data_IF_463928470552
#
_entry.id   IF_463928470552
#
_cell.length_a   1.000
_cell.length_b   1.000
_cell.length_c   1.000
_cell.angle_alpha   90.00
_cell.angle_beta   90.00
_cell.angle_gamma   90.00
#
_symmetry.space_group_name_H-M   'P 1'
#
loop_
_entity.id
_entity.type
_entity.pdbx_description
1 polymer ?
#
# COMPACT_ATOMS: atom_id res chain seq x y z
N UNK A 1 -40.94 -21.52 -20.70
CA UNK A 1 -40.28 -20.00 -20.15
C UNK A 1 -39.40 -20.61 -18.94
N UNK A 2 -39.35 -21.73 -17.66
CA UNK A 2 -38.44 -21.71 -17.16
C UNK A 2 -36.90 -22.49 -17.55
N UNK A 3 -37.04 -23.38 -18.54
CA UNK A 3 -36.07 -23.80 -19.62
C UNK A 3 -34.76 -23.06 -19.61
N UNK A 4 -35.21 -21.35 -20.17
CA UNK A 4 -34.35 -20.80 -20.69
C UNK A 4 -33.79 -20.04 -19.66
N UNK A 5 -34.32 -19.98 -18.47
CA UNK A 5 -33.63 -19.04 -16.99
C UNK A 5 -32.64 -20.10 -16.76
N UNK A 6 -32.52 -21.47 -16.51
CA UNK A 6 -31.61 -22.47 -16.05
C UNK A 6 -30.25 -22.08 -17.12
N UNK A 7 -30.41 -22.10 -18.34
CA UNK A 7 -29.24 -21.85 -19.20
C UNK A 7 -28.61 -20.56 -18.91
N UNK A 8 -29.50 -19.41 -18.68
CA UNK A 8 -28.74 -17.66 -18.67
C UNK A 8 -27.84 -18.13 -17.18
N UNK A 9 -28.62 -18.63 -16.27
CA UNK A 9 -27.95 -18.76 -14.62
C UNK A 9 -26.84 -19.52 -14.72
N UNK A 10 -26.98 -21.07 -15.54
CA UNK A 10 -25.27 -21.69 -15.61
C UNK A 10 -24.20 -20.88 -16.68
N UNK A 11 -24.83 -19.92 -18.10
CA UNK A 11 -23.67 -18.98 -18.56
C UNK A 11 -23.20 -17.94 -17.83
N UNK A 12 -23.85 -17.28 -16.62
CA UNK A 12 -23.33 -16.32 -15.73
C UNK A 12 -22.51 -17.05 -14.87
N UNK A 13 -22.82 -18.33 -14.44
CA UNK A 13 -21.72 -19.15 -13.04
C UNK A 13 -20.53 -19.68 -14.10
N UNK A 14 -21.13 -19.96 -15.53
CA UNK A 14 -19.34 -19.95 -16.37
C UNK A 14 -18.36 -18.55 -16.29
N UNK A 15 -19.43 -17.75 -16.71
CA UNK A 15 -19.01 -16.12 -16.94
C UNK A 15 -17.99 -15.92 -16.08
N UNK A 16 -18.29 -15.98 -14.65
CA UNK A 16 -18.29 -15.48 -13.20
C UNK A 16 -16.76 -16.66 -12.50
N UNK A 17 -16.77 -17.72 -13.12
CA UNK A 17 -15.15 -18.48 -12.82
C UNK A 17 -14.17 -18.60 -13.53
N UNK A 18 -14.45 -17.95 -14.73
CA UNK A 18 -13.32 -17.62 -15.82
C UNK A 18 -12.18 -16.32 -14.84
N UNK A 19 -13.19 -15.08 -14.21
CA UNK A 19 -12.47 -14.39 -13.43
C UNK A 19 -11.55 -15.15 -12.65
N UNK A 20 -11.86 -16.03 -11.40
CA UNK A 20 -11.17 -16.01 -10.43
C UNK A 20 -9.78 -17.31 -10.64
N UNK A 21 -9.61 -17.04 -12.10
CA UNK A 21 -7.96 -17.32 -12.25
C UNK A 21 -7.47 -16.61 -13.24
N UNK A 22 -8.20 -15.64 -13.80
CA UNK A 22 -6.97 -14.79 -14.27
C UNK A 22 -6.07 -13.62 -13.61
N UNK A 23 -4.70 -13.48 -13.94
CA UNK A 23 -4.00 -12.76 -13.69
C UNK A 23 -4.66 -11.00 -13.75
N UNK A 24 -4.74 -9.97 -12.72
CA UNK A 24 -5.59 -9.02 -13.63
C UNK A 24 -4.37 -7.62 -12.41
N UNK A 25 -4.02 -6.70 -12.90
CA UNK A 25 -3.62 -5.26 -12.57
C UNK A 25 -5.15 -4.60 -11.92
N UNK A 26 -5.22 -3.97 -11.04
CA UNK A 26 -6.10 -3.42 -10.36
C UNK A 26 -5.60 -1.93 -10.12
N UNK A 27 -5.78 -0.84 -10.67
CA UNK A 27 -4.66 0.51 -10.85
C UNK A 27 -5.63 1.24 -9.62
N UNK A 28 -5.18 1.56 -8.53
CA UNK A 28 -5.69 2.70 -7.96
C UNK A 28 -4.36 4.00 -7.50
N UNK A 29 -5.42 5.11 -7.43
CA UNK A 29 -5.11 6.34 -7.28
C UNK A 29 -5.54 6.99 -6.29
N UNK A 30 -4.39 6.80 -5.11
CA UNK A 30 -4.28 7.55 -3.55
C UNK A 30 -4.13 8.50 -3.71
N UNK A 31 -5.45 9.68 -3.15
CA UNK A 31 -4.88 10.94 -2.39
C UNK A 31 -4.74 10.95 -0.81
N UNK A 32 -4.10 11.29 -0.64
CA UNK A 32 -4.14 11.67 0.99
C UNK A 32 -3.29 12.61 1.60
N UNK A 33 -3.64 13.36 2.48
CA UNK A 33 -2.55 13.98 3.25
C UNK A 33 -1.82 13.57 3.75
N UNK A 34 -0.26 13.88 3.75
CA UNK A 34 0.59 13.99 4.38
C UNK A 34 1.37 14.05 5.93
N UNK A 35 0.16 15.09 6.37
CA UNK A 35 0.20 15.33 7.68
C UNK A 35 -1.20 15.99 7.61
N UNK A 36 -2.29 15.67 9.12
CA UNK A 36 -3.09 15.94 9.33
C UNK A 36 -3.75 17.36 9.31
N UNK A 37 -2.64 18.28 9.49
CA UNK A 37 -2.84 20.13 9.50
C UNK A 37 -3.07 20.68 7.79
N UNK A 38 -2.60 19.39 6.93
CA UNK A 38 -2.08 19.99 5.51
C UNK A 38 -3.60 20.10 4.60
N UNK A 39 -3.10 21.23 4.08
CA UNK A 39 -4.52 21.99 3.04
C UNK A 39 -4.58 21.33 1.78
N UNK A 40 -2.92 20.72 1.70
CA UNK A 40 -2.95 20.13 -0.06
C UNK A 40 -2.69 18.46 0.24
N UNK A 41 -3.23 18.00 -0.42
CA UNK A 41 -3.35 16.62 -0.84
C UNK A 41 -2.27 16.03 -1.95
N UNK A 42 -1.59 14.46 -1.60
CA UNK A 42 -0.57 14.29 -2.31
C UNK A 42 -0.99 12.80 -3.19
N UNK A 43 -0.68 12.85 -4.34
CA UNK A 43 -1.35 11.52 -5.25
C UNK A 43 -0.37 10.89 -5.65
N UNK A 44 -0.84 9.38 -5.60
CA UNK A 44 -0.02 8.49 -5.76
C UNK A 44 -0.77 7.00 -6.64
N UNK A 45 0.61 7.06 -7.38
CA UNK A 45 -0.68 5.28 -8.44
C UNK A 45 -0.47 4.13 -7.52
N UNK A 46 -0.80 3.34 -7.35
CA UNK A 46 -0.65 2.21 -6.33
C UNK A 46 -1.32 0.95 -7.51
N UNK A 47 -0.91 0.21 -7.33
CA UNK A 47 -1.04 -1.80 -8.18
C UNK A 47 -1.54 -2.53 -7.36
N UNK A 48 -2.75 -2.97 -7.11
CA UNK A 48 -3.29 -4.47 -6.78
C UNK A 48 -3.20 -5.65 -7.62
N UNK A 49 -2.19 -6.26 -7.70
CA UNK A 49 -1.91 -7.44 -8.51
C UNK A 49 -2.35 -8.81 -8.12
N UNK A 50 -3.01 -9.38 -8.87
CA UNK A 50 -3.48 -10.60 -8.31
C UNK A 50 -3.05 -11.84 -8.94
N UNK A 51 -2.82 -12.93 -8.70
CA UNK A 51 -2.59 -13.80 -8.92
C UNK A 51 -3.47 -15.22 -8.19
N UNK A 52 -4.33 -16.04 -8.54
CA UNK A 52 -4.50 -17.19 -7.88
C UNK A 52 -5.40 -16.45 -6.71
N UNK A 53 -4.72 -16.67 -5.35
CA UNK A 53 -5.13 -16.51 -3.85
C UNK A 53 -4.34 -15.32 -3.92
N UNK A 54 -3.46 -15.10 -4.53
CA UNK A 54 -2.22 -14.26 -3.82
C UNK A 54 -2.20 -12.94 -4.61
N UNK A 55 -2.47 -11.66 -3.72
CA UNK A 55 -2.35 -9.98 -4.51
C UNK A 55 -0.92 -9.38 -3.68
N UNK A 56 -1.19 -8.78 -4.39
CA UNK A 56 0.14 -7.64 -4.09
C UNK A 56 -0.26 -6.17 -4.43
N UNK A 57 -0.28 -5.57 -3.78
CA UNK A 57 -0.35 -3.91 -3.35
C UNK A 57 1.05 -3.36 -3.05
N UNK A 58 1.24 -2.39 -3.98
CA UNK A 58 2.44 -1.74 -4.04
C UNK A 58 2.29 -0.84 -4.99
N UNK A 59 3.16 0.91 -5.03
CA UNK A 59 3.70 1.76 -5.67
C UNK A 59 4.51 1.30 -7.20
N UNK A 60 4.38 1.67 -8.49
CA UNK A 60 4.89 1.55 -9.38
C UNK A 60 6.33 1.46 -9.25
N UNK A 61 6.92 1.94 -8.35
CA UNK A 61 8.36 2.00 -7.87
C UNK A 61 8.79 0.58 -7.53
N UNK A 62 8.12 -0.03 -6.22
CA UNK A 62 8.49 -0.86 -5.82
C UNK A 62 8.54 -2.41 -6.86
N UNK A 63 7.04 -2.62 -7.27
CA UNK A 63 6.83 -3.02 -8.66
C UNK A 63 7.71 -3.56 -9.68
N UNK A 64 8.52 -2.78 -10.14
CA UNK A 64 9.67 -2.45 -10.79
C UNK A 64 10.67 -2.58 -10.25
N UNK A 65 10.91 -2.25 -8.90
CA UNK A 65 12.51 -2.90 -8.26
C UNK A 65 12.43 -4.12 -7.87
N UNK A 66 11.02 -4.61 -7.27
CA UNK A 66 10.89 -6.45 -6.87
C UNK A 66 11.26 -6.93 -8.43
N UNK A 67 10.62 -6.90 -9.19
CA UNK A 67 10.76 -7.74 -10.72
C UNK A 67 12.12 -7.70 -11.26
N UNK A 68 12.93 -6.52 -11.18
CA UNK A 68 14.61 -6.52 -11.23
C UNK A 68 15.55 -6.86 -10.61
N UNK A 69 14.79 -6.77 -9.21
CA UNK A 69 15.76 -7.51 -7.52
C UNK A 69 15.40 -9.21 -8.38
N UNK A 70 14.50 -9.96 -9.05
CA UNK A 70 14.17 -11.27 -9.40
C UNK A 70 14.72 -11.83 -10.13
N UNK A 71 15.08 -10.55 -11.18
CA UNK A 71 15.56 -11.04 -12.59
C UNK A 71 17.10 -11.08 -12.31
N UNK A 72 17.12 -9.79 -12.09
CA UNK A 72 19.28 -9.73 -11.77
C UNK A 72 19.84 -9.79 -10.61
N UNK A 73 19.32 -9.96 -9.68
CA UNK A 73 19.34 -10.21 -8.48
C UNK A 73 19.66 -8.90 -7.55
N UNK A 74 18.99 -8.18 -7.93
CA UNK A 74 19.16 -6.84 -6.79
C UNK A 74 18.29 -5.87 -7.70
N UNK A 75 17.86 -4.90 -6.67
CA UNK A 75 16.54 -3.83 -6.96
C UNK A 75 17.11 -2.63 -7.37
N UNK A 76 16.29 -1.95 -8.30
CA UNK A 76 16.14 -0.51 -8.38
C UNK A 76 16.50 0.39 -6.36
N UNK A 77 17.20 1.38 -6.77
CA UNK A 77 17.22 2.41 -5.57
C UNK A 77 15.40 2.42 -5.23
N UNK A 78 15.13 2.52 -3.98
CA UNK A 78 14.22 2.67 -3.02
C UNK A 78 13.78 4.27 -2.90
N UNK A 79 12.88 4.81 -2.71
CA UNK A 79 12.49 5.82 -1.93
C UNK A 79 13.29 5.67 -0.52
N UNK A 80 14.07 6.38 -0.36
CA UNK A 80 14.28 6.22 1.03
C UNK A 80 13.80 7.45 2.12
N UNK A 81 12.59 7.71 2.04
CA UNK A 81 11.62 8.21 2.73
C UNK A 81 10.77 7.17 3.71
N UNK A 82 11.05 7.43 5.00
CA UNK A 82 10.14 6.89 6.14
C UNK A 82 8.60 7.76 5.97
N UNK A 83 7.83 7.39 5.16
CA UNK A 83 6.58 8.15 5.01
C UNK A 83 5.28 7.15 4.78
N UNK A 84 4.26 8.19 4.54
CA UNK A 84 3.09 7.14 4.07
C UNK A 84 2.79 6.45 2.72
N UNK A 85 4.22 6.67 2.01
CA UNK A 85 3.92 6.32 0.85
C UNK A 85 4.45 4.98 0.82
N UNK A 86 5.07 4.18 1.97
CA UNK A 86 5.59 2.57 1.98
C UNK A 86 4.24 1.62 1.89
N UNK A 87 3.10 1.84 1.42
CA UNK A 87 1.58 1.03 1.39
C UNK A 87 2.09 -0.05 0.55
N UNK A 88 2.86 -0.88 1.29
CA UNK A 88 3.13 -2.25 0.54
C UNK A 88 2.57 -3.81 1.65
N UNK A 89 1.61 -4.11 0.27
CA UNK A 89 0.97 -5.46 1.08
C UNK A 89 0.98 -6.50 0.60
N UNK A 90 1.29 -7.79 1.17
CA UNK A 90 1.23 -9.02 0.21
C UNK A 90 -0.48 -9.47 0.86
N UNK A 91 -1.08 -10.24 -0.03
CA UNK A 91 -2.32 -10.94 0.94
C UNK A 91 -2.22 -12.35 0.29
N UNK A 92 -2.26 -13.20 0.91
CA UNK A 92 -2.72 -14.72 0.61
C UNK A 92 -3.68 -15.01 1.16
N UNK A 93 -5.22 -15.56 0.60
CA UNK A 93 -6.31 -15.98 1.03
C UNK A 93 -6.46 -17.50 1.40
N UNK A 94 -5.43 -18.29 1.05
CA UNK A 94 -4.87 -19.52 0.77
C UNK A 94 -4.38 -20.19 2.48
N UNK A 95 -3.24 -19.00 2.49
CA UNK A 95 -2.96 -19.16 3.78
C UNK A 95 -3.50 -18.39 5.28
N UNK A 96 -4.54 -17.52 4.31
CA UNK A 96 -5.07 -15.94 5.01
C UNK A 96 -4.44 -15.38 6.36
N UNK A 97 -3.71 -15.08 4.91
CA UNK A 97 -2.52 -13.68 5.85
C UNK A 97 -2.08 -12.73 5.07
N UNK A 98 -1.72 -12.02 6.38
CA UNK A 98 -1.57 -10.15 5.36
C UNK A 98 -0.07 -9.85 5.85
N UNK A 99 0.18 -9.24 5.03
CA UNK A 99 2.03 -9.29 5.51
C UNK A 99 1.93 -7.95 4.83
N UNK A 100 2.08 -6.80 5.63
CA UNK A 100 2.95 -5.36 5.52
C UNK A 100 4.16 -5.31 5.33
N UNK A 101 4.88 -4.73 4.31
CA UNK A 101 6.15 -4.92 3.82
C UNK A 101 6.75 -3.26 4.75
N UNK A 102 7.98 -3.20 5.12
CA UNK A 102 8.71 -2.16 6.01
C UNK A 102 9.79 -1.80 5.37
N UNK A 103 10.15 -0.59 5.40
CA UNK A 103 11.78 -0.31 4.43
C UNK A 103 11.98 0.61 5.01
N UNK A 104 13.50 0.33 5.38
CA UNK A 104 14.51 1.24 6.55
C UNK A 104 15.01 2.07 5.54
N UNK A 105 14.97 3.54 5.30
CA UNK A 105 15.66 4.33 4.39
C UNK A 105 16.92 4.18 5.00
N UNK A 106 18.26 4.61 4.11
CA UNK A 106 19.38 4.43 4.30
C UNK A 106 20.17 2.75 4.27
N UNK A 107 19.19 1.90 5.45
CA UNK A 107 20.05 1.24 5.61
C UNK A 107 19.55 -0.30 4.64
N UNK A 108 18.90 0.07 3.75
CA UNK A 108 18.31 -1.11 2.52
C UNK A 108 17.84 -2.21 3.40
N UNK A 109 17.06 -2.18 4.31
CA UNK A 109 16.87 -3.51 4.90
C UNK A 109 15.06 -3.52 4.71
N UNK A 110 14.32 -4.34 4.48
CA UNK A 110 13.13 -4.58 4.64
C UNK A 110 12.92 -6.05 5.72
N UNK A 111 11.96 -5.14 6.31
CA UNK A 111 11.02 -6.37 7.42
C UNK A 111 9.60 -6.57 6.80
N UNK A 112 9.19 -7.51 7.68
CA UNK A 112 7.58 -7.73 7.42
C UNK A 112 6.68 -7.28 8.37
N UNK A 113 5.69 -6.85 8.76
CA UNK A 113 4.67 -6.96 10.10
C UNK A 113 3.29 -7.71 9.45
N UNK A 114 3.01 -9.32 10.31
CA UNK A 114 1.42 -9.87 9.57
C UNK A 114 1.03 -9.40 10.69
N UNK A 115 -0.39 -9.20 9.60
CA UNK A 115 -1.66 -8.19 10.29
C UNK A 115 -2.35 -9.31 10.68
N UNK A 116 -2.72 -8.46 11.96
CA UNK A 116 -3.78 -9.83 12.67
C UNK A 116 -5.15 -9.26 12.50
N UNK A 117 -5.07 -7.81 12.29
CA UNK A 117 -6.61 -7.08 12.22
C UNK A 117 -7.69 -7.81 11.87
N UNK A 118 -8.71 -8.08 11.83
CA UNK A 118 -9.83 -8.20 11.35
C UNK A 118 -10.70 -7.51 10.53
N UNK A 119 -10.79 -7.25 9.37
CA UNK A 119 -11.95 -5.99 8.81
C UNK A 119 -13.04 -6.54 8.91
N UNK A 120 -13.67 -5.76 10.19
CA UNK A 120 -15.12 -6.67 10.48
C UNK A 120 -15.95 -5.33 9.66
N UNK A 121 -16.37 -5.86 8.26
CA UNK A 121 -17.50 -5.04 7.56
C UNK A 121 -18.88 -4.91 7.79
N UNK A 122 -19.64 -3.69 8.04
CA UNK A 122 -21.31 -3.31 7.79
C UNK A 122 -21.34 -2.96 6.72
N UNK A 123 -22.09 -3.65 6.12
CA UNK A 123 -22.56 -3.39 4.66
C UNK A 123 -23.95 -3.18 4.83
N UNK A 124 -23.94 -1.61 4.63
CA UNK A 124 -24.85 -0.31 4.52
C UNK A 124 -26.07 -0.85 3.05
N UNK A 125 -27.13 -0.09 2.87
CA UNK A 125 -28.18 -0.39 2.18
C UNK A 125 -27.68 0.50 0.88
N UNK A 126 -26.91 2.41 1.41
CA UNK A 126 -27.10 2.70 -0.08
C UNK A 126 -26.17 2.03 -0.91
N UNK A 127 -26.45 2.84 -1.89
CA UNK A 127 -25.91 2.11 -3.38
C UNK A 127 -25.45 3.49 -4.69
N UNK A 128 -24.81 3.16 -5.28
CA UNK A 128 -24.57 4.34 -6.22
C UNK A 128 -23.63 4.02 -7.38
N UNK A 129 -23.49 4.71 -8.57
CA UNK A 129 -22.73 4.41 -9.64
C UNK A 129 -21.23 5.39 -9.38
N UNK A 130 -20.46 4.27 -9.22
CA UNK A 130 -18.74 4.98 -9.24
C UNK A 130 -17.94 4.80 -10.79
N UNK A 131 -17.80 5.90 -11.45
CA UNK A 131 -17.64 5.29 -12.71
C UNK A 131 -18.13 4.37 -13.85
N UNK A 132 -17.93 3.46 -13.91
CA UNK A 132 -19.15 2.46 -14.68
C UNK A 132 -19.49 1.13 -13.88
N UNK A 133 -18.98 1.26 -12.50
CA UNK A 133 -19.45 -0.26 -11.39
C UNK A 133 -20.79 0.73 -10.69
N UNK A 134 -21.75 0.21 -10.38
CA UNK A 134 -22.78 -0.11 -9.31
C UNK A 134 -21.96 -0.96 -8.00
N UNK A 135 -22.15 0.52 -6.93
CA UNK A 135 -21.69 -0.25 -6.09
C UNK A 135 -22.39 -0.20 -4.80
N UNK A 136 -21.99 -0.84 -3.63
CA UNK A 136 -22.82 -0.96 -2.52
C UNK A 136 -21.39 -0.19 -1.39
N UNK A 137 -22.50 0.45 -0.16
CA UNK A 137 -21.54 0.95 0.91
C UNK A 137 -21.47 -0.25 1.78
N UNK A 138 -19.98 -0.23 2.09
CA UNK A 138 -19.74 -0.58 3.52
C UNK A 138 -18.72 0.11 4.82
N UNK A 139 -19.17 -0.14 5.62
CA UNK A 139 -18.09 0.65 6.56
C UNK A 139 -17.60 -0.24 7.94
N UNK A 140 -16.30 -0.08 8.01
CA UNK A 140 -15.22 -1.13 8.87
C UNK A 140 -14.52 0.19 9.66
N UNK A 141 -13.85 -0.65 10.19
CA UNK A 141 -12.66 0.02 11.30
C UNK A 141 -11.52 -0.59 10.89
N UNK A 142 -10.37 0.04 11.03
CA UNK A 142 -9.23 -0.34 10.84
C UNK A 142 -7.63 1.45 11.40
N UNK A 143 -6.59 1.17 11.62
CA UNK A 143 -5.71 1.21 12.14
C UNK A 143 -6.23 2.82 12.82
N UNK A 144 -7.14 2.86 13.78
CA UNK A 144 -7.73 3.73 14.18
C UNK A 144 -8.49 5.12 13.73
N UNK A 145 -8.84 4.34 12.57
CA UNK A 145 -9.69 5.18 11.73
C UNK A 145 -11.36 4.46 11.18
N UNK A 146 -12.15 5.11 10.89
CA UNK A 146 -13.33 4.71 10.43
C UNK A 146 -13.07 4.65 8.85
N UNK A 147 -13.42 3.74 7.99
CA UNK A 147 -13.60 3.35 6.87
C UNK A 147 -14.77 3.25 6.15
N UNK A 148 -15.32 4.07 4.55
CA UNK A 148 -16.07 3.77 4.28
C UNK A 148 -15.94 3.36 2.75
N UNK A 149 -16.24 2.10 2.73
CA UNK A 149 -15.90 1.30 1.14
C UNK A 149 -17.31 1.61 0.06
N UNK A 150 -16.66 1.40 -1.21
CA UNK A 150 -17.41 1.15 -1.94
C UNK A 150 -17.22 -0.19 -3.10
N UNK A 151 -17.96 -0.83 -3.08
CA UNK A 151 -17.63 -2.35 -3.76
C UNK A 151 -18.97 -2.75 -4.52
N UNK A 152 -18.12 -3.45 -5.65
CA UNK A 152 -18.71 -3.83 -6.66
C UNK A 152 -18.46 -5.79 -6.73
N UNK A 153 -20.09 -6.36 -6.35
CA UNK A 153 -20.43 -7.45 -6.80
C UNK A 153 -20.26 -7.65 -8.97
N UNK A 154 -19.62 -6.95 -9.54
CA UNK A 154 -19.81 -7.11 -10.76
C UNK A 154 -18.65 -7.87 -11.26
N UNK A 155 -17.15 -7.35 -10.15
CA UNK A 155 -15.66 -7.80 -10.03
C UNK A 155 -15.87 -9.00 -9.23
N UNK A 156 -15.97 -9.95 -8.87
CA UNK A 156 -16.02 -10.96 -7.60
C UNK A 156 -15.05 -11.54 -7.42
N UNK A 157 -14.33 -10.36 -7.18
CA UNK A 157 -12.61 -11.08 -6.58
C UNK A 157 -13.20 -9.72 -5.23
N UNK A 158 -12.91 -10.36 -4.20
CA UNK A 158 -13.23 -10.22 -2.86
C UNK A 158 -12.00 -9.41 -1.76
N UNK A 159 -11.22 -8.17 -2.87
CA UNK A 159 -10.11 -7.65 -2.80
C UNK A 159 -10.27 -6.17 -3.05
N UNK A 160 -9.00 -5.38 -2.75
CA UNK A 160 -8.71 -3.76 -2.20
C UNK A 160 -7.83 -3.59 -2.39
N UNK A 161 -7.39 -1.75 -1.99
CA UNK A 161 -6.64 -1.73 -2.00
C UNK A 161 -6.02 -1.55 -0.83
N UNK A 162 -4.71 -1.45 -0.37
CA UNK A 162 -3.86 -1.88 0.71
C UNK A 162 -4.09 -3.26 1.25
N UNK A 163 -4.58 -3.24 2.73
CA UNK A 163 -4.94 -4.52 3.95
C UNK A 163 -6.39 -4.54 3.13
N UNK A 164 -6.86 -3.80 2.87
CA UNK A 164 -8.51 -3.78 2.76
C UNK A 164 -9.32 -5.41 1.07
N UNK A 165 -9.81 -6.15 2.10
CA UNK A 165 -10.45 -7.07 1.64
C UNK A 165 -11.45 -7.41 2.08
N UNK A 166 -12.13 -8.61 1.66
CA UNK A 166 -13.51 -9.34 2.40
C UNK A 166 -15.24 -8.64 2.33
N UNK A 167 -15.23 -7.95 1.84
CA UNK A 167 -16.36 -8.08 1.37
C UNK A 167 -16.54 -8.76 -0.46
N UNK A 168 -18.17 -9.07 -0.48
CA UNK A 168 -18.29 -9.85 -2.02
C UNK A 168 -18.31 -9.16 -2.68
N UNK A 169 -16.88 -8.62 -3.21
CA UNK A 169 -16.49 -7.98 -4.41
C UNK A 169 -15.08 -7.52 -4.18
N UNK A 170 -15.00 -6.55 -5.32
CA UNK A 170 -13.96 -5.37 -5.68
C UNK A 170 -14.12 -3.88 -4.76
N UNK A 171 -13.56 -3.69 -3.93
CA UNK A 171 -13.78 -2.17 -3.51
C UNK A 171 -13.26 -1.48 -4.67
N UNK A 172 -14.48 -0.68 -5.32
CA UNK A 172 -14.11 0.50 -6.23
C UNK A 172 -13.31 1.48 -5.80
N UNK A 173 -14.15 2.44 -4.32
CA UNK A 173 -13.48 3.77 -3.44
C UNK A 173 -13.28 3.59 -2.38
N UNK A 174 -12.82 3.77 -1.46
CA UNK A 174 -12.73 3.75 -0.10
C UNK A 174 -12.05 5.01 0.47
N UNK A 175 -12.61 5.86 1.58
CA UNK A 175 -11.98 6.90 2.26
C UNK A 175 -12.09 6.43 3.57
N UNK A 176 -11.69 7.48 4.34
CA UNK A 176 -11.52 7.46 5.91
C UNK A 176 -12.55 8.52 6.40
N UNK A 177 -13.06 8.10 7.28
CA UNK A 177 -14.15 9.26 7.85
C UNK A 177 -13.84 10.65 7.95
N UNK A 178 -12.44 11.38 8.02
CA UNK A 178 -11.51 12.67 8.41
C UNK A 178 -11.15 12.37 6.52
N UNK A 179 -11.34 12.18 5.90
CA UNK A 179 -10.78 12.24 4.27
C UNK A 179 -9.12 12.55 3.86
N UNK A 180 -8.97 12.29 5.31
CA UNK A 180 -7.39 11.87 5.38
C UNK A 180 -6.40 10.99 3.84
N UNK A 181 -7.31 10.13 3.57
CA UNK A 181 -6.67 8.81 2.74
C UNK A 181 -7.93 8.40 1.56
N UNK A 182 -7.92 8.73 0.62
CA UNK A 182 -8.91 8.49 -0.62
C UNK A 182 -8.47 7.56 -1.32
N UNK A 183 -9.08 6.45 -1.26
CA UNK A 183 -8.22 5.14 -2.49
C UNK A 183 -9.49 5.28 -3.73
N UNK A 184 -9.12 5.16 -5.11
CA UNK A 184 -10.51 5.19 -6.44
C UNK A 184 -9.57 3.94 -7.05
N UNK A 185 -10.25 3.09 -7.85
CA UNK A 185 -9.63 2.20 -8.67
C UNK A 185 -10.33 3.11 -9.73
N UNK A 186 -8.57 3.44 -10.60
CA UNK A 186 -8.83 3.98 -11.95
C UNK A 186 -8.70 3.34 -13.07
N UNK A 187 -8.10 2.35 -12.90
CA UNK A 187 -7.97 1.39 -14.09
C UNK A 187 -7.91 -0.41 -13.66
N UNK A 188 -8.44 -1.03 -14.90
CA UNK A 188 -8.41 -2.71 -14.86
C UNK A 188 -7.28 -2.65 -15.84
N UNK A 189 -6.50 -3.67 -16.18
CA UNK A 189 -5.62 -4.04 -17.14
C UNK A 189 -5.43 -5.80 -16.63
N UNK A 190 -5.11 -6.43 -17.80
CA UNK A 190 -4.31 -7.87 -17.78
C UNK A 190 -3.01 -7.85 -16.59
N UNK A 191 -2.75 -8.58 -16.41
CA UNK A 191 -1.32 -8.61 -15.55
C UNK A 191 0.11 -8.88 -16.67
N UNK A 192 0.46 -8.00 -16.69
CA UNK A 192 1.50 -7.99 -17.83
C UNK A 192 2.71 -8.80 -17.74
N UNK A 193 3.55 -9.67 -16.47
CA UNK A 193 3.98 -10.22 -16.04
C UNK A 193 3.82 -11.41 -15.59
N UNK A 194 5.20 -12.69 -15.94
CA UNK A 194 5.03 -13.98 -15.91
C UNK A 194 4.20 -14.51 -14.30
N UNK A 195 4.77 -13.46 -13.35
CA UNK A 195 4.35 -13.97 -11.69
C UNK A 195 4.39 -12.67 -11.11
N UNK A 196 3.88 -12.73 -9.75
CA UNK A 196 4.35 -12.04 -8.70
C UNK A 196 5.73 -11.75 -8.14
N UNK A 197 6.20 -10.88 -8.11
CA UNK A 197 7.33 -10.66 -7.25
C UNK A 197 7.15 -10.15 -5.84
N UNK A 198 6.71 -10.18 -4.79
CA UNK A 198 6.74 -10.04 -3.45
C UNK A 198 8.12 -9.29 -3.16
N UNK A 199 8.60 -7.95 -2.44
CA UNK A 199 9.58 -7.97 -1.89
C UNK A 199 10.51 -9.46 -0.94
N UNK A 200 11.61 -9.28 -0.81
CA UNK A 200 11.94 -10.35 0.41
C UNK A 200 12.21 -9.40 1.47
N UNK A 201 11.82 -10.25 2.90
CA UNK A 201 12.50 -9.37 3.93
C UNK A 201 13.07 -10.19 5.31
N UNK A 202 13.63 -9.30 5.82
CA UNK A 202 15.02 -10.35 6.39
C UNK A 202 14.28 -11.28 8.11
N UNK A 203 13.19 -10.37 8.25
CA UNK A 203 12.31 -11.13 9.52
C UNK A 203 11.36 -10.83 10.07
N UNK A 204 9.91 -11.20 10.08
CA UNK A 204 8.75 -10.58 10.97
C UNK A 204 8.98 -9.21 11.98
N UNK A 205 8.74 -9.07 12.30
CA UNK A 205 8.71 -7.76 13.26
C UNK A 205 7.28 -7.71 13.80
N UNK A 206 7.11 -7.21 14.92
CA UNK A 206 5.62 -6.92 15.66
C UNK A 206 5.69 -4.77 15.25
N UNK A 207 4.51 -4.66 15.83
CA UNK A 207 3.96 -2.87 15.45
C UNK A 207 5.22 -2.19 16.84
N UNK A 208 5.46 -2.90 17.79
CA UNK A 208 5.91 -2.13 18.80
C UNK A 208 7.95 -1.87 18.38
N UNK A 209 8.20 -2.69 17.22
CA UNK A 209 9.39 -3.14 17.09
C UNK A 209 9.73 -2.28 15.71
N UNK A 210 8.39 -1.68 14.96
CA UNK A 210 8.53 -1.24 14.26
C UNK A 210 8.72 0.43 14.33
N UNK A 211 7.90 0.71 15.78
CA UNK A 211 7.99 2.19 16.33
C UNK A 211 9.36 2.19 17.01
N UNK A 212 9.60 1.26 17.59
CA UNK A 212 11.36 1.27 17.97
C UNK A 212 12.32 1.56 17.12
N UNK A 213 11.96 0.96 15.53
CA UNK A 213 12.89 1.47 14.55
C UNK A 213 12.55 2.96 13.83
N UNK A 214 11.00 3.13 13.98
CA UNK A 214 11.12 4.65 13.24
C UNK A 214 11.51 5.68 14.17
N UNK A 215 11.78 5.41 15.70
CA UNK A 215 12.57 6.22 16.54
C UNK A 215 13.87 6.24 16.41
N UNK A 216 14.22 5.24 16.62
CA UNK A 216 15.94 5.22 16.17
C UNK A 216 16.39 5.84 15.12
N UNK A 217 15.60 5.36 14.43
CA UNK A 217 16.33 6.00 12.72
C UNK A 217 15.62 7.71 13.11
N UNK A 218 14.46 8.12 13.54
CA UNK A 218 14.43 9.75 13.56
C UNK A 218 15.71 10.46 14.82
N UNK A 219 15.89 9.54 15.75
CA UNK A 219 16.86 10.06 16.41
C UNK A 219 18.37 9.95 15.82
N UNK A 220 18.85 9.36 14.81
CA UNK A 220 20.16 9.09 14.50
C UNK A 220 19.96 8.06 12.88
N UNK A 221 19.65 9.27 12.59
CA UNK A 221 19.14 8.44 10.60
C UNK A 221 20.00 8.32 9.77
N UNK A 222 21.44 9.05 10.32
CA UNK A 222 22.75 8.43 9.33
C UNK A 222 23.66 7.61 10.11
N UNK A 223 22.88 6.77 11.15
CA UNK A 223 24.07 5.86 11.60
C UNK A 223 24.40 4.60 10.99
N UNK A 224 23.91 4.68 9.74
CA UNK A 224 24.31 3.25 9.22
C UNK A 224 25.77 3.81 7.93
N UNK A 225 25.94 5.19 7.69
CA UNK A 225 27.10 5.68 6.95
C UNK A 225 28.21 6.10 7.90
N UNK A 226 28.89 6.42 7.14
CA UNK A 226 30.63 6.76 7.77
C UNK A 226 30.53 7.94 6.53
N UNK A 227 31.40 9.03 7.22
CA UNK A 227 31.98 10.11 6.78
C UNK A 227 32.46 10.04 5.27
N UNK A 228 31.97 10.85 4.58
CA UNK A 228 32.60 10.50 3.17
C UNK A 228 31.17 9.72 2.49
N UNK A 229 30.39 9.10 2.87
CA UNK A 229 29.54 7.95 2.31
C UNK A 229 28.56 8.81 1.54
N UNK A 230 27.98 9.66 1.65
CA UNK A 230 27.15 10.73 0.97
C UNK A 230 28.33 12.01 0.47
N UNK A 231 28.07 12.31 -0.92
CA UNK A 231 28.56 13.82 -1.20
C UNK A 231 27.87 14.53 -1.89
N UNK A 232 27.98 15.83 -1.98
CA UNK A 232 26.88 16.51 -2.31
C UNK A 232 27.93 17.18 -4.04
N UNK A 233 27.59 17.27 -4.82
CA UNK A 233 27.55 17.44 -6.54
C UNK A 233 27.45 18.78 -6.90
N UNK A 234 27.89 20.20 -6.95
CA UNK A 234 27.79 21.38 -7.29
C UNK A 234 27.43 21.33 -9.11
N UNK A 235 27.03 22.61 -9.17
CA UNK A 235 26.36 22.36 -10.85
C UNK A 235 27.70 22.69 -11.74
N UNK A 236 29.07 22.61 -11.18
CA UNK A 236 30.49 22.31 -11.87
C UNK A 236 30.91 21.09 -11.82
N UNK A 237 30.14 19.75 -11.25
CA UNK A 237 30.64 18.53 -11.07
C UNK A 237 30.96 18.47 -9.83
N UNK A 238 31.44 19.10 -9.03
CA UNK A 238 32.85 19.26 -8.28
C UNK A 238 32.28 18.52 -7.05
N UNK A 239 32.69 17.64 -6.16
CA UNK A 239 32.24 16.61 -5.01
C UNK A 239 32.58 17.02 -3.68
N UNK A 240 31.84 17.56 -3.18
CA UNK A 240 31.80 18.09 -1.43
C UNK A 240 31.46 17.04 -0.52
N UNK A 241 32.17 16.87 0.54
CA UNK A 241 31.61 15.86 1.77
C UNK A 241 29.85 16.57 2.36
N UNK A 242 29.30 15.55 2.26
CA UNK A 242 27.35 16.17 2.75
C UNK A 242 27.33 16.80 4.05
N UNK A 243 26.84 18.08 4.83
CA UNK A 243 26.69 18.52 5.95
C UNK A 243 25.91 16.89 6.93
N UNK A 244 26.27 16.72 7.54
CA UNK A 244 25.61 15.42 8.14
C UNK A 244 24.30 16.24 9.58
N UNK A 245 24.91 17.32 9.83
CA UNK A 245 24.21 18.11 10.54
C UNK A 245 22.96 18.69 9.86
N UNK A 246 22.98 19.21 8.67
CA UNK A 246 21.98 19.71 7.96
C UNK A 246 21.36 18.46 7.07
N UNK A 247 21.84 17.59 7.21
CA UNK A 247 20.79 16.22 6.41
C UNK A 247 20.19 15.53 7.59
N UNK A 248 20.53 15.12 8.40
CA UNK A 248 20.00 15.20 9.86
C UNK A 248 18.63 16.10 10.13
N UNK A 249 19.07 17.41 10.10
CA UNK A 249 18.00 18.33 10.47
C UNK A 249 16.68 18.22 9.48
N UNK A 250 16.94 18.12 7.97
CA UNK A 250 15.94 17.94 6.98
C UNK A 250 15.53 16.62 6.85
N UNK A 251 15.98 15.63 7.50
CA UNK A 251 15.49 14.02 7.27
C UNK A 251 14.34 14.32 8.45
N UNK A 252 14.59 14.52 9.66
CA UNK A 252 13.52 15.27 10.73
C UNK A 252 12.56 15.46 10.61
N UNK A 253 12.73 17.17 9.93
CA UNK A 253 11.94 17.29 9.44
C UNK A 253 10.80 16.96 8.55
N UNK A 254 11.29 16.19 7.44
CA UNK A 254 10.52 15.72 6.64
C UNK A 254 9.68 14.56 7.21
N UNK A 255 10.42 13.67 8.03
CA UNK A 255 9.47 12.84 8.82
C UNK A 255 8.17 13.40 9.93
N UNK A 256 8.62 14.71 10.32
CA UNK A 256 7.16 15.06 11.39
C UNK A 256 6.54 15.37 10.44
N UNK A 257 6.73 16.40 9.16
CA UNK A 257 6.14 17.15 8.35
C UNK A 257 5.02 16.01 7.39
N UNK A 258 5.24 14.63 7.71
CA UNK A 258 4.75 13.40 6.55
C UNK A 258 4.01 12.39 7.54
N UNK A 259 3.95 13.08 8.97
CA UNK A 259 3.62 12.00 9.94
C UNK A 259 2.15 12.16 10.24
N UNK A 260 1.76 11.25 9.28
CA UNK A 260 -0.60 10.83 8.98
C UNK A 260 -0.26 9.04 8.73
N UNK A 261 0.38 8.61 9.39
CA UNK A 261 -0.45 7.48 8.65
C UNK A 261 -1.59 6.81 9.00
N UNK A 262 -1.94 5.41 7.89
CA UNK A 262 -3.05 4.89 8.03
C UNK A 262 -3.19 4.19 9.73
N UNK A 263 -2.52 3.54 10.45
CA UNK A 263 -2.18 2.90 11.75
C UNK A 263 -2.58 3.92 12.50
N UNK A 264 -3.14 5.26 12.86
CA UNK A 264 -2.81 6.13 13.79
C UNK A 264 -2.88 5.22 15.14
N UNK A 265 -3.30 4.24 15.62
CA UNK A 265 -2.98 3.28 16.70
C UNK A 265 -1.53 2.80 16.89
N UNK A 266 -0.57 2.74 15.98
CA UNK A 266 1.10 2.63 15.87
C UNK A 266 1.67 4.01 15.44
N UNK A 267 1.01 5.39 15.18
CA UNK A 267 1.65 6.38 15.25
C UNK A 267 2.91 6.65 16.40
N UNK A 268 3.99 7.17 15.61
CA UNK A 268 4.94 7.66 16.78
C UNK A 268 5.12 9.24 16.47
N UNK A 269 5.09 9.70 17.61
CA UNK A 269 4.83 11.55 17.84
C UNK A 269 6.46 11.59 17.65
N UNK A 270 7.25 12.10 16.77
CA UNK A 270 8.77 12.61 16.77
C UNK A 270 8.48 13.91 17.50
N UNK A 271 8.97 14.14 18.71
CA UNK A 271 9.58 15.50 19.43
C UNK A 271 9.92 16.33 18.53
N UNK A 272 10.06 17.71 18.59
CA UNK A 272 11.25 18.84 18.95
C UNK A 272 12.37 18.57 19.46
N UNK A 273 12.99 18.07 19.50
CA UNK A 273 14.35 18.75 20.48
C UNK A 273 15.29 20.04 20.03
#
# INVERSE_FOLDING_TARGET
MIRNIKNYLLLFVILSCNLLGQKSSFIYELKYKPHTDSIRLETITYYLDTDKHVSLFCSVMFRKSDSLAAKRGYPDGFDTEFNNKQLYVKKDTKENTVLKYVFIPIAYSTFAIKMNEKLDWKILPEKQTIGKYFCQKAEGSYGGRIWNAWFTSEVPISDGPYIFNGLPGLIIKITDDKGDYDFELVQIKDFEWKELYPAKYKKLISWEDFQKIQTDFYNNPLSTLKKGDVLNEDASGTLSEANHRDMIKSIRKNIRSKNNPIELNYKVDFKTN
#
